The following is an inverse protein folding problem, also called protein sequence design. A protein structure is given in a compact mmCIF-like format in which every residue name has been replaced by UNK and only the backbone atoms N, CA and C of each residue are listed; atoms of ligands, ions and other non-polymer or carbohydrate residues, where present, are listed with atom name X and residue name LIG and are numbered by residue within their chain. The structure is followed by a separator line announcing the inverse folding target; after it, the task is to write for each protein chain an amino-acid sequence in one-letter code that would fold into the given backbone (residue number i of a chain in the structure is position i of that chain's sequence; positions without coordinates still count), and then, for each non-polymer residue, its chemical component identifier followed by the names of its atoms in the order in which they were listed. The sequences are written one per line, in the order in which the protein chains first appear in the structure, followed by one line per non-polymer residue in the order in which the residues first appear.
data_IF_378490456086
#
_entry.id   IF_378490456086
#
_cell.length_a   1.000
_cell.length_b   1.000
_cell.length_c   1.000
_cell.angle_alpha   90.00
_cell.angle_beta   90.00
_cell.angle_gamma   90.00
#
_symmetry.space_group_name_H-M   'P 1'
#
loop_
_entity.id
_entity.type
_entity.pdbx_description
1 polymer ?
#
# COMPACT_ATOMS: atom_id res chain seq x y z
N UNK A 1 -36.04 33.85 26.99
CA UNK A 1 -35.21 32.94 27.73
C UNK A 1 -34.84 31.82 25.93
N UNK A 2 -33.53 32.20 26.05
CA UNK A 2 -32.61 31.10 24.91
C UNK A 2 -32.28 29.93 25.26
N UNK A 3 -32.86 29.10 25.04
CA UNK A 3 -32.40 27.42 25.15
C UNK A 3 -31.50 26.62 24.46
N UNK A 4 -30.12 26.88 24.44
CA UNK A 4 -28.89 26.28 24.05
C UNK A 4 -29.10 25.09 24.21
N UNK A 5 -29.30 24.39 23.35
CA UNK A 5 -28.59 22.84 23.12
C UNK A 5 -27.45 22.34 22.16
N UNK A 6 -26.66 21.96 23.09
CA UNK A 6 -25.75 21.61 22.70
C UNK A 6 -25.28 20.25 22.45
N UNK A 7 -25.62 19.88 21.55
CA UNK A 7 -25.28 18.37 20.67
C UNK A 7 -23.80 17.76 20.67
N UNK A 8 -23.91 16.85 21.36
CA UNK A 8 -22.42 16.16 21.99
C UNK A 8 -22.46 15.46 21.03
N UNK A 9 -21.45 15.43 19.32
CA UNK A 9 -21.11 14.17 18.51
C UNK A 9 -20.25 13.29 19.45
N UNK A 10 -20.40 12.22 19.89
CA UNK A 10 -19.94 11.24 20.15
C UNK A 10 -19.03 10.22 18.90
N UNK A 11 -17.79 10.77 18.66
CA UNK A 11 -17.53 9.79 17.16
C UNK A 11 -16.86 8.38 17.70
N UNK A 12 -17.43 7.81 17.54
CA UNK A 12 -17.35 6.15 17.81
C UNK A 12 -15.89 5.47 16.61
N UNK A 13 -15.09 5.58 17.07
CA UNK A 13 -13.67 4.89 16.13
C UNK A 13 -13.79 4.00 15.93
N UNK A 14 -14.69 3.09 15.29
CA UNK A 14 -14.25 2.05 15.19
C UNK A 14 -12.95 1.47 14.62
N UNK A 15 -12.12 0.70 15.36
CA UNK A 15 -10.97 -0.33 15.41
C UNK A 15 -11.18 -0.94 13.81
N UNK A 16 -10.89 -0.82 13.26
CA UNK A 16 -10.76 -1.71 11.49
C UNK A 16 -9.40 -2.57 12.26
N UNK A 17 -10.12 -3.90 12.66
CA UNK A 17 -8.48 -4.77 12.82
C UNK A 17 -8.40 -4.85 10.99
N UNK A 18 -7.16 -4.22 10.50
CA UNK A 18 -7.04 -4.64 9.15
C UNK A 18 -6.37 -6.46 9.43
N UNK A 19 -7.43 -7.50 8.98
CA UNK A 19 -6.69 -8.60 8.08
C UNK A 19 -5.43 -8.55 7.25
N UNK A 20 -4.63 -9.26 7.27
CA UNK A 20 -3.88 -8.89 6.65
C UNK A 20 -3.70 -9.61 5.17
N UNK A 21 -3.05 -8.63 4.32
CA UNK A 21 -3.05 -8.65 2.70
C UNK A 21 -2.18 -10.26 2.32
N UNK A 22 -2.83 -10.58 1.00
CA UNK A 22 -2.44 -11.32 0.55
C UNK A 22 -1.98 -11.06 -0.57
N UNK A 23 -0.09 -11.91 -0.91
CA UNK A 23 0.10 -11.02 -2.23
C UNK A 23 0.13 -12.49 -3.10
N UNK A 24 -0.22 -12.45 -4.40
CA UNK A 24 0.01 -13.35 -5.28
C UNK A 24 0.78 -12.94 -6.64
N UNK A 25 1.49 -13.43 -7.10
CA UNK A 25 2.07 -13.57 -8.25
C UNK A 25 1.91 -14.68 -9.26
N UNK A 26 1.52 -13.98 -10.46
CA UNK A 26 1.06 -14.97 -11.79
C UNK A 26 -0.01 -16.31 -11.08
N UNK A 27 -1.05 -15.96 -10.32
CA UNK A 27 -2.02 -16.81 -9.61
C UNK A 27 -1.53 -17.19 -8.29
N UNK A 28 -0.14 -17.61 -8.14
CA UNK A 28 0.55 -17.77 -6.90
C UNK A 28 0.94 -17.20 -5.86
N UNK A 29 1.06 -17.80 -4.56
CA UNK A 29 1.02 -17.40 -3.42
C UNK A 29 2.77 -16.92 -3.11
N UNK A 30 2.66 -15.58 -3.05
CA UNK A 30 4.36 -14.82 -3.05
C UNK A 30 4.60 -14.49 -1.72
N UNK A 31 3.48 -14.01 -0.76
CA UNK A 31 3.73 -13.39 0.55
C UNK A 31 2.44 -12.29 1.12
N UNK A 32 2.64 -11.80 1.95
CA UNK A 32 1.50 -11.26 2.71
C UNK A 32 2.12 -9.72 3.50
N UNK A 33 1.23 -9.05 3.72
CA UNK A 33 0.89 -7.91 4.33
C UNK A 33 0.38 -7.83 5.34
N UNK A 34 1.27 -7.98 6.69
CA UNK A 34 0.48 -8.06 8.09
C UNK A 34 -0.37 -6.70 8.54
N UNK A 35 -1.42 -6.93 9.38
CA UNK A 35 -2.14 -5.69 10.43
C UNK A 35 -1.13 -4.86 10.39
N UNK A 36 0.16 -5.01 10.99
CA UNK A 36 0.89 -4.32 11.50
C UNK A 36 2.04 -3.48 10.70
N UNK A 37 1.92 -4.04 9.32
CA UNK A 37 2.56 -3.41 8.15
C UNK A 37 3.80 -4.33 7.63
N UNK A 38 4.10 -5.46 8.37
CA UNK A 38 5.31 -6.08 8.00
C UNK A 38 5.18 -6.98 7.01
N UNK A 39 5.75 -6.76 5.78
CA UNK A 39 5.73 -7.82 4.56
C UNK A 39 6.69 -8.89 4.77
N UNK A 40 5.87 -9.85 4.22
CA UNK A 40 6.58 -11.29 4.13
C UNK A 40 6.53 -11.46 2.77
N UNK A 41 7.58 -12.12 2.18
CA UNK A 41 7.85 -12.74 1.14
C UNK A 41 8.60 -14.03 1.15
N UNK A 42 7.50 -15.13 0.79
CA UNK A 42 8.13 -16.40 0.83
C UNK A 42 8.41 -16.75 2.38
N UNK A 43 7.23 -16.62 3.20
CA UNK A 43 7.60 -16.77 4.60
C UNK A 43 8.74 -16.04 5.25
N UNK A 44 9.53 -14.74 4.47
CA UNK A 44 10.17 -14.16 5.22
C UNK A 44 10.02 -12.45 5.60
N UNK A 45 10.09 -12.31 6.34
CA UNK A 45 10.08 -10.59 6.81
C UNK A 45 11.29 -10.17 6.04
N UNK A 46 10.53 -9.01 5.15
CA UNK A 46 11.97 -8.58 3.75
C UNK A 46 11.76 -6.91 4.55
N UNK A 47 10.31 -6.62 5.44
CA UNK A 47 10.14 -5.08 5.67
C UNK A 47 8.77 -4.61 6.17
N UNK A 48 8.88 -3.50 6.53
CA UNK A 48 7.50 -3.17 6.59
C UNK A 48 6.91 -1.46 6.27
N UNK A 49 5.96 -1.57 5.83
CA UNK A 49 4.67 -0.26 5.83
C UNK A 49 4.77 0.04 7.58
N UNK A 50 4.88 1.61 7.89
CA UNK A 50 4.63 2.03 8.79
C UNK A 50 3.65 2.82 9.21
N UNK A 51 3.19 2.95 10.09
CA UNK A 51 1.37 3.57 10.03
C UNK A 51 1.57 4.97 9.34
N UNK A 52 2.89 6.19 9.67
CA UNK A 52 3.15 7.11 8.95
C UNK A 52 3.28 7.05 7.22
N UNK A 53 3.38 6.01 6.85
CA UNK A 53 3.65 5.73 5.59
C UNK A 53 5.57 5.72 4.96
N UNK A 54 6.45 5.34 6.37
CA UNK A 54 7.17 4.91 5.92
C UNK A 54 7.93 3.41 5.54
N UNK A 55 8.96 3.24 5.25
CA UNK A 55 9.05 2.25 4.43
C UNK A 55 10.52 1.76 4.97
N UNK A 56 10.62 0.29 5.69
CA UNK A 56 11.93 -0.38 6.45
C UNK A 56 12.27 -1.02 5.91
N UNK A 57 13.48 -1.31 5.22
CA UNK A 57 13.97 -2.68 4.24
C UNK A 57 15.03 -3.43 5.53
N UNK A 58 14.86 -4.22 6.13
CA UNK A 58 15.96 -4.83 6.80
C UNK A 58 16.14 -3.72 8.16
N UNK A 59 15.47 -3.17 8.96
CA UNK A 59 15.20 -2.39 9.97
C UNK A 59 15.78 -0.57 9.76
N UNK A 60 16.55 -0.58 8.18
CA UNK A 60 16.24 0.89 7.74
C UNK A 60 15.73 1.22 7.53
N UNK A 61 15.44 3.00 7.08
CA UNK A 61 14.33 3.55 6.17
C UNK A 61 14.97 3.88 5.09
N UNK A 62 13.76 2.95 3.72
CA UNK A 62 14.31 2.74 2.42
C UNK A 62 13.27 3.77 1.94
N UNK A 63 12.57 4.22 2.31
CA UNK A 63 11.17 4.87 1.63
C UNK A 63 10.22 5.75 2.35
N UNK A 64 9.44 6.55 1.85
CA UNK A 64 8.21 6.76 2.42
C UNK A 64 7.38 6.79 1.03
N UNK A 65 5.42 6.79 1.19
CA UNK A 65 4.54 6.88 0.79
C UNK A 65 3.45 7.76 1.51
N UNK A 66 3.53 8.89 1.10
CA UNK A 66 2.64 9.84 1.56
C UNK A 66 1.21 9.69 1.24
N UNK A 67 -0.11 10.38 1.77
CA UNK A 67 -1.17 10.44 1.59
C UNK A 67 -1.73 10.92 0.41
N UNK A 68 -1.16 11.58 -0.08
CA UNK A 68 -1.48 12.13 -2.02
C UNK A 68 -1.13 10.73 -2.42
N UNK A 69 0.00 9.84 -2.30
CA UNK A 69 0.18 8.37 -3.11
C UNK A 69 1.60 8.44 -3.55
N UNK A 70 2.40 9.65 -3.38
CA UNK A 70 3.69 10.02 -3.77
C UNK A 70 4.47 9.16 -2.70
N UNK A 71 5.63 8.27 -4.11
CA UNK A 71 6.49 7.67 -3.44
C UNK A 71 8.13 8.33 -3.42
N UNK A 72 8.54 7.78 -2.31
CA UNK A 72 10.18 8.20 -2.64
C UNK A 72 10.84 6.87 -1.94
N UNK A 73 11.95 6.72 -2.37
CA UNK A 73 13.21 5.46 -2.88
C UNK A 73 14.37 6.41 -2.18
N UNK A 74 14.78 6.34 -1.04
CA UNK A 74 16.36 6.61 -0.52
C UNK A 74 16.22 8.34 -0.77
N UNK A 75 15.50 8.93 -0.51
CA UNK A 75 14.85 10.46 -0.28
C UNK A 75 14.30 11.25 -2.20
N UNK A 76 14.50 10.33 -3.29
CA UNK A 76 13.74 10.17 -4.04
C UNK A 76 12.75 9.95 -4.91
N UNK A 77 11.39 10.91 -5.18
CA UNK A 77 10.47 10.74 -5.95
C UNK A 77 10.77 9.50 -7.22
N UNK A 78 10.28 8.38 -7.24
CA UNK A 78 10.13 7.52 -8.03
C UNK A 78 8.79 7.27 -8.62
N UNK A 79 7.67 7.96 -8.29
CA UNK A 79 5.94 7.53 -8.83
C UNK A 79 5.56 8.37 -7.85
N UNK A 80 4.05 7.79 -8.09
CA UNK A 80 3.01 8.01 -7.38
C UNK A 80 1.80 6.87 -7.60
N UNK A 81 0.73 7.04 -6.93
CA UNK A 81 -0.77 6.39 -6.90
C UNK A 81 -1.68 6.97 -6.66
N UNK A 82 -2.28 6.91 -7.84
CA UNK A 82 -3.58 8.42 -7.81
C UNK A 82 -5.01 7.15 -6.80
N UNK A 83 -5.92 7.84 -6.47
CA UNK A 83 -7.03 7.30 -5.46
C UNK A 83 -7.79 6.55 -6.47
N UNK A 84 -7.58 6.15 -8.09
CA UNK A 84 -8.16 4.87 -8.68
C UNK A 84 -7.35 4.12 -8.81
N UNK A 85 -6.07 3.75 -8.01
CA UNK A 85 -5.49 2.95 -8.36
C UNK A 85 -4.24 3.01 -9.33
N UNK A 86 -4.22 4.15 -10.05
CA UNK A 86 -3.26 4.40 -11.45
C UNK A 86 -1.82 4.54 -10.96
N UNK A 87 -0.58 3.73 -11.69
CA UNK A 87 0.56 4.09 -10.75
C UNK A 87 1.13 4.38 -11.87
N UNK A 88 1.69 5.53 -11.62
CA UNK A 88 2.40 6.68 -12.26
C UNK A 88 4.29 6.58 -11.83
N UNK A 89 4.97 6.40 -13.07
CA UNK A 89 6.61 6.25 -12.99
C UNK A 89 6.93 7.01 -13.79
N UNK A 90 7.99 7.97 -13.52
CA UNK A 90 8.40 8.96 -14.88
C UNK A 90 7.92 9.57 -15.68
N UNK A 91 6.87 10.01 -15.18
CA UNK A 91 5.58 10.74 -15.62
C UNK A 91 4.84 10.01 -16.87
N UNK A 92 4.94 8.52 -17.16
CA UNK A 92 3.69 7.74 -17.24
C UNK A 92 3.26 6.64 -16.41
N UNK A 93 1.76 6.58 -17.02
CA UNK A 93 1.21 5.22 -16.68
C UNK A 93 2.21 4.26 -16.60
N UNK A 94 1.83 3.62 -16.00
CA UNK A 94 2.70 2.01 -15.74
C UNK A 94 1.69 0.46 -15.60
N UNK A 95 1.08 1.23 -15.06
CA UNK A 95 -0.43 -0.13 -14.25
C UNK A 95 -1.13 0.11 -13.36
N UNK A 96 -2.37 -0.45 -12.91
CA UNK A 96 -3.32 -0.09 -12.42
C UNK A 96 -3.32 -1.18 -11.11
N UNK A 97 -3.40 -1.35 -9.52
CA UNK A 97 -4.15 -1.94 -8.89
C UNK A 97 -5.47 -1.39 -8.97
N UNK A 98 -6.61 -2.41 -8.79
CA UNK A 98 -7.82 -2.67 -8.99
C UNK A 98 -8.52 -2.06 -7.79
N UNK A 99 -9.53 -2.16 -7.26
CA UNK A 99 -10.24 -2.10 -6.09
C UNK A 99 -10.37 -3.56 -5.16
N UNK A 100 -10.42 -4.24 -6.51
CA UNK A 100 -10.03 -5.88 -5.50
C UNK A 100 -9.05 -6.50 -5.68
N UNK A 101 -7.90 -5.73 -5.41
CA UNK A 101 -6.29 -5.44 -5.60
C UNK A 101 -5.64 -6.25 -6.66
N UNK A 102 -6.77 -6.97 -7.48
CA UNK A 102 -5.69 -6.97 -9.15
C UNK A 102 -4.89 -6.14 -9.24
N UNK A 103 -4.08 -6.55 -9.56
CA UNK A 103 -2.57 -5.48 -9.93
C UNK A 103 -2.54 -5.71 -11.63
N UNK A 104 -2.40 -4.86 -12.24
CA UNK A 104 -2.45 -4.93 -13.99
C UNK A 104 -1.19 -3.63 -14.71
N UNK A 105 -0.87 -4.04 -15.30
CA UNK A 105 0.59 -3.90 -16.11
C UNK A 105 0.57 -4.23 -17.56
N UNK A 106 0.08 -2.98 -18.45
CA UNK A 106 0.49 -3.31 -19.84
C UNK A 106 -0.75 -4.01 -20.62
N UNK A 107 -2.02 -3.72 -19.54
CA UNK A 107 -2.96 -4.78 -19.78
C UNK A 107 -3.29 -5.84 -19.16
N UNK A 108 -2.10 -6.39 -18.81
CA UNK A 108 -1.98 -7.93 -18.26
C UNK A 108 -2.49 -7.68 -16.92
N UNK A 109 -3.17 -8.75 -16.11
CA UNK A 109 -3.11 -9.14 -15.15
C UNK A 109 -1.25 -9.56 -14.66
N UNK A 110 -0.55 -9.53 -13.57
CA UNK A 110 0.67 -9.59 -13.30
C UNK A 110 0.59 -10.20 -12.11
N UNK A 111 -0.38 -9.99 -10.80
CA UNK A 111 -0.52 -10.64 -10.01
C UNK A 111 -1.49 -9.71 -8.94
N UNK A 112 -1.73 -9.54 -7.69
CA UNK A 112 -2.97 -9.43 -6.63
C UNK A 112 -2.21 -9.09 -5.24
N UNK A 113 -2.99 -7.91 -4.82
CA UNK A 113 -2.61 -7.41 -3.52
C UNK A 113 -3.62 -7.53 -2.58
N UNK A 114 -4.58 -8.66 -2.72
CA UNK A 114 -5.96 -8.56 -2.07
C UNK A 114 -5.62 -7.91 -0.30
N UNK A 115 -6.58 -6.71 0.14
CA UNK A 115 -6.46 -5.83 1.44
C UNK A 115 -5.40 -5.53 1.74
N UNK A 116 -4.43 -5.05 0.78
CA UNK A 116 -3.38 -4.26 1.05
C UNK A 116 -4.09 -3.33 0.22
N UNK A 117 -3.32 -1.96 0.84
CA UNK A 117 -3.69 -0.29 0.28
C UNK A 117 -3.05 -0.41 -0.43
N UNK A 118 -3.66 0.02 -1.64
CA UNK A 118 -3.09 0.32 -2.96
C UNK A 118 -2.00 1.07 -3.31
N UNK A 119 -1.47 2.14 -2.39
CA UNK A 119 -0.14 2.50 -2.42
C UNK A 119 1.01 1.40 -1.91
N UNK A 120 0.93 0.20 -1.14
CA UNK A 120 1.86 0.08 -0.43
C UNK A 120 2.08 -1.55 -1.44
N UNK A 121 0.76 -2.08 -2.43
CA UNK A 121 0.38 -2.20 -3.43
C UNK A 121 1.86 -1.91 -4.36
N UNK A 122 1.33 -0.44 -4.81
CA UNK A 122 2.30 -0.11 -6.43
C UNK A 122 3.79 -0.63 -5.48
N UNK A 123 3.81 -0.10 -4.22
CA UNK A 123 6.07 0.03 -3.72
C UNK A 123 6.31 -1.27 -4.19
N UNK A 124 5.35 -2.44 -3.81
CA UNK A 124 5.89 -3.84 -3.73
C UNK A 124 6.22 -4.05 -5.39
N UNK A 125 4.70 -3.59 -6.04
CA UNK A 125 4.47 -4.68 -7.92
C UNK A 125 5.19 -3.41 -8.66
N UNK A 126 5.91 -2.15 -8.27
CA UNK A 126 5.85 -1.43 -9.46
C UNK A 126 7.21 -0.42 -9.24
N UNK A 127 7.26 -0.28 -7.76
CA UNK A 127 8.61 0.22 -7.93
C UNK A 127 10.02 -0.71 -6.83
N UNK A 128 9.72 -1.63 -6.95
CA UNK A 128 10.78 -3.00 -6.36
C UNK A 128 10.88 -3.21 -5.07
N UNK A 129 10.26 -2.09 -3.68
CA UNK A 129 10.63 -2.53 -2.88
C UNK A 129 9.87 -3.86 -2.39
N UNK A 130 10.93 -4.76 -1.81
CA UNK A 130 10.54 -6.42 -1.57
C UNK A 130 9.66 -7.22 -2.69
N UNK A 131 10.53 -6.75 -3.81
CA UNK A 131 10.50 -7.27 -5.25
C UNK A 131 10.04 -9.03 -4.81
N UNK A 132 9.00 -9.10 -4.96
CA UNK A 132 8.05 -10.69 -5.14
C UNK A 132 8.21 -11.71 -6.21
N UNK A 133 8.88 -11.24 -7.18
CA UNK A 133 9.10 -11.86 -8.63
C UNK A 133 10.55 -12.49 -8.68
#
# INVERSE_FOLDING_TARGET
MKQIYVLSSLIVFAGFSFAGGDLRVEGRHAGSVESDGTVRISGSNVGKFDKDGSIRVKGRNAGKVDSSGSIRIDGRYVGKVDSDGTVHKDGSNVGKIEKDGTVRKNGRNIGSAKGVDPKYAAVIFFFGLFDPY
#
